data_IF_933477800537
#
_entry.id   IF_933477800537
#
_cell.length_a   1.000
_cell.length_b   1.000
_cell.length_c   1.000
_cell.angle_alpha   90.00
_cell.angle_beta   90.00
_cell.angle_gamma   90.00
#
_symmetry.space_group_name_H-M   'P 1'
#
loop_
_entity.id
_entity.type
_entity.pdbx_description
1 polymer ?
#
# COMPACT_ATOMS: atom_id res chain seq x y z
N UNK A 1 38.63 18.32 38.68
CA UNK A 1 38.53 19.13 37.16
C UNK A 1 37.29 17.88 36.18
N UNK A 2 36.19 17.86 36.74
CA UNK A 2 34.90 16.88 35.84
C UNK A 2 34.73 17.25 34.93
N UNK A 3 35.06 16.28 34.09
CA UNK A 3 35.09 16.34 32.37
C UNK A 3 33.12 15.72 32.00
N UNK A 4 32.46 17.05 32.35
CA UNK A 4 31.09 16.84 31.88
C UNK A 4 30.52 15.89 30.59
N UNK A 5 30.26 14.93 30.81
CA UNK A 5 29.73 13.90 29.46
C UNK A 5 29.51 14.90 28.65
N UNK A 6 29.56 14.35 27.55
CA UNK A 6 28.77 15.03 25.95
C UNK A 6 27.57 14.53 25.36
N UNK A 7 26.71 15.22 26.12
CA UNK A 7 25.37 13.94 25.87
C UNK A 7 25.08 14.33 24.44
N UNK A 8 25.65 12.94 23.79
CA UNK A 8 25.22 12.34 22.31
C UNK A 8 23.69 11.76 22.11
N UNK A 9 22.60 13.12 22.27
CA UNK A 9 21.80 12.47 21.71
C UNK A 9 22.03 12.36 20.09
N UNK A 10 21.14 11.12 20.05
CA UNK A 10 21.15 11.31 18.20
C UNK A 10 19.99 12.08 17.92
N UNK A 11 20.56 12.98 17.12
CA UNK A 11 19.20 13.82 16.72
C UNK A 11 18.29 13.35 16.02
N UNK A 12 16.65 12.95 16.56
CA UNK A 12 15.69 12.22 15.61
C UNK A 12 15.62 13.34 14.41
N UNK A 13 16.37 13.28 13.08
CA UNK A 13 15.67 14.23 12.17
C UNK A 13 14.20 14.05 12.22
N UNK A 14 13.34 14.07 12.63
CA UNK A 14 11.33 14.22 12.78
C UNK A 14 11.67 15.39 11.83
N UNK A 15 11.15 15.48 10.63
CA UNK A 15 10.95 16.30 9.68
C UNK A 15 9.61 16.91 10.45
N UNK A 16 9.20 18.20 10.47
CA UNK A 16 8.16 18.86 10.58
C UNK A 16 7.07 18.43 10.11
N UNK A 17 5.70 18.35 10.80
CA UNK A 17 4.41 17.73 10.30
C UNK A 17 3.68 18.70 8.94
N UNK A 18 3.65 17.99 8.10
CA UNK A 18 3.17 18.83 6.67
C UNK A 18 1.87 19.34 6.84
N UNK A 19 1.69 20.47 6.93
CA UNK A 19 0.57 21.39 6.92
C UNK A 19 -0.56 20.65 6.39
N UNK A 20 -1.76 21.33 7.68
CA UNK A 20 -2.85 20.42 7.09
C UNK A 20 -3.54 21.10 6.04
N UNK A 21 -3.24 21.88 5.87
CA UNK A 21 -3.92 23.16 4.55
C UNK A 21 -3.06 23.04 3.33
N UNK A 22 -1.74 22.25 3.47
CA UNK A 22 -1.11 21.93 2.36
C UNK A 22 -2.01 20.86 1.09
N UNK A 23 -2.49 21.57 -0.29
CA UNK A 23 -2.71 21.18 -1.59
C UNK A 23 -1.45 20.73 -2.29
N UNK A 24 -0.79 19.61 -2.51
CA UNK A 24 -0.45 19.05 -3.90
C UNK A 24 -0.69 20.13 -4.73
N UNK A 25 0.73 20.42 -5.57
CA UNK A 25 0.25 21.07 -6.93
C UNK A 25 0.23 20.28 -7.86
N UNK A 26 -0.31 18.81 -7.76
CA UNK A 26 -0.28 17.87 -9.24
C UNK A 26 -1.33 16.68 -8.19
N UNK A 27 -2.26 16.38 -8.79
CA UNK A 27 -3.04 15.26 -8.58
C UNK A 27 -2.85 13.68 -9.42
N UNK A 28 -3.05 13.10 -8.90
CA UNK A 28 -3.11 11.12 -10.02
C UNK A 28 -4.26 11.07 -10.85
N UNK A 29 -4.37 11.22 -11.76
CA UNK A 29 -5.59 11.45 -12.69
C UNK A 29 -6.10 10.28 -12.47
N UNK A 30 -7.66 10.46 -12.37
CA UNK A 30 -8.73 9.27 -12.02
C UNK A 30 -9.92 8.92 -12.70
N UNK A 31 -10.23 7.95 -13.17
CA UNK A 31 -10.77 7.74 -14.73
C UNK A 31 -11.40 6.22 -14.25
N UNK A 32 -12.67 6.23 -14.79
CA UNK A 32 -13.95 4.93 -14.64
C UNK A 32 -12.53 3.89 -15.49
N UNK A 33 -13.15 2.53 -14.67
CA UNK A 33 -12.37 1.24 -15.01
C UNK A 33 -12.76 0.76 -16.30
N UNK A 34 -14.19 1.46 -16.99
CA UNK A 34 -14.41 0.89 -18.26
C UNK A 34 -14.35 2.24 -19.16
N UNK A 35 -12.46 2.80 -18.81
CA UNK A 35 -11.70 3.47 -19.79
C UNK A 35 -11.26 2.79 -20.82
N UNK A 36 -10.84 3.07 -22.28
CA UNK A 36 -10.43 2.45 -23.19
C UNK A 36 -8.45 2.43 -22.44
N UNK A 37 -8.06 0.89 -23.20
CA UNK A 37 -7.00 0.83 -22.84
C UNK A 37 -5.45 1.79 -23.13
N UNK A 38 -5.65 2.63 -24.12
CA UNK A 38 -5.09 3.72 -24.84
C UNK A 38 -5.01 5.08 -23.77
N UNK A 39 -6.20 4.97 -23.03
CA UNK A 39 -6.26 6.09 -22.47
C UNK A 39 -5.37 5.69 -20.97
N UNK A 40 -5.85 4.69 -20.20
CA UNK A 40 -5.13 3.80 -19.39
C UNK A 40 -3.50 4.33 -19.36
N UNK A 41 -3.07 3.47 -20.81
CA UNK A 41 -1.41 3.76 -20.68
C UNK A 41 -1.12 5.18 -21.14
N UNK A 42 -1.72 6.41 -21.81
CA UNK A 42 -1.64 7.31 -21.62
C UNK A 42 -1.53 8.47 -20.67
N UNK A 43 -2.48 7.77 -19.79
CA UNK A 43 -1.71 8.20 -18.47
C UNK A 43 -0.66 7.80 -17.23
N UNK A 44 -0.52 6.33 -17.51
CA UNK A 44 0.88 5.60 -17.05
C UNK A 44 2.05 6.25 -17.47
N UNK A 45 1.96 6.66 -19.08
CA UNK A 45 3.26 7.15 -19.38
C UNK A 45 3.25 8.84 -19.44
N UNK A 46 2.37 9.32 -19.06
CA UNK A 46 2.60 10.85 -18.74
C UNK A 46 2.48 10.93 -16.93
N UNK A 47 2.01 10.81 -16.70
CA UNK A 47 2.16 10.76 -14.82
C UNK A 47 2.72 9.61 -14.08
N UNK A 48 2.99 8.48 -14.52
CA UNK A 48 3.75 7.22 -14.01
C UNK A 48 2.72 6.18 -12.91
N UNK A 49 1.58 7.22 -13.31
CA UNK A 49 0.68 6.56 -12.18
C UNK A 49 -0.64 7.15 -12.89
N UNK A 50 -2.19 6.11 -13.04
CA UNK A 50 -3.55 6.33 -12.62
C UNK A 50 -3.98 5.73 -11.50
N UNK A 51 -5.81 6.14 -11.03
CA UNK A 51 -6.47 5.76 -10.55
C UNK A 51 -8.02 5.24 -11.05
N UNK A 52 -7.84 4.19 -11.43
CA UNK A 52 -9.11 3.32 -11.81
C UNK A 52 -10.06 3.52 -10.94
N UNK A 53 -11.22 4.15 -10.95
CA UNK A 53 -12.44 4.10 -9.70
C UNK A 53 -13.55 2.61 -10.32
N UNK A 54 -14.30 2.01 -9.15
CA UNK A 54 -14.74 1.11 -9.20
C UNK A 54 -14.57 -0.17 -10.44
N UNK A 55 -13.04 -0.70 -9.97
CA UNK A 55 -12.40 -1.44 -10.97
C UNK A 55 -12.75 -2.87 -10.18
N UNK A 56 -12.83 -3.19 -8.84
CA UNK A 56 -13.31 -4.31 -8.38
C UNK A 56 -14.63 -4.02 -7.60
N UNK A 57 -15.93 -5.07 -7.17
CA UNK A 57 -16.56 -5.30 -7.11
C UNK A 57 -16.32 -4.79 -5.33
N UNK A 58 -17.71 -4.20 -4.78
CA UNK A 58 -17.31 -4.23 -2.95
C UNK A 58 -17.84 -5.56 -2.51
N UNK A 59 -18.56 -5.94 -3.35
CA UNK A 59 -18.69 -7.84 -2.62
C UNK A 59 -17.55 -8.79 -3.10
N UNK A 60 -17.14 -8.53 -3.85
CA UNK A 60 -15.75 -9.33 -4.24
C UNK A 60 -14.33 -8.75 -3.29
N UNK A 61 -14.21 -7.50 -3.23
CA UNK A 61 -13.64 -7.10 -2.18
C UNK A 61 -13.91 -7.64 -0.60
N UNK A 62 -15.15 -7.63 -0.11
CA UNK A 62 -15.23 -8.02 1.26
C UNK A 62 -14.96 -9.82 1.01
N UNK A 63 -15.46 -10.09 0.18
CA UNK A 63 -15.19 -11.74 -0.03
C UNK A 63 -13.66 -12.02 -0.18
N UNK A 64 -12.73 -11.39 -0.52
CA UNK A 64 -11.43 -11.35 -0.11
C UNK A 64 -10.49 -10.49 1.20
N UNK A 65 -11.32 -9.88 1.82
CA UNK A 65 -11.08 -9.84 3.38
C UNK A 65 -11.34 -10.41 3.82
N UNK A 66 -13.09 -11.53 3.84
CA UNK A 66 -12.94 -12.30 4.99
C UNK A 66 -12.32 -14.16 4.47
N UNK A 67 -11.72 -14.12 3.58
CA UNK A 67 -11.07 -15.30 3.23
C UNK A 67 -9.54 -14.92 3.74
N UNK A 68 -9.40 -13.79 3.51
CA UNK A 68 -7.67 -13.70 4.20
C UNK A 68 -7.79 -13.13 5.72
N UNK A 69 -8.76 -12.71 6.60
CA UNK A 69 -9.15 -12.70 7.85
C UNK A 69 -8.22 -14.06 8.64
N UNK A 70 -8.80 -15.07 8.54
CA UNK A 70 -8.06 -16.27 8.95
C UNK A 70 -6.26 -16.12 8.64
N UNK A 71 -6.04 -15.25 8.05
CA UNK A 71 -4.24 -15.03 8.22
C UNK A 71 -3.64 -13.92 8.32
N UNK A 72 -4.69 -12.83 9.04
CA UNK A 72 -4.52 -12.16 9.77
C UNK A 72 -3.54 -12.11 10.92
N UNK A 73 -2.25 -11.76 10.97
CA UNK A 73 -1.13 -12.45 12.13
C UNK A 73 -0.95 -11.23 13.03
N UNK A 74 -0.80 -11.04 13.97
CA UNK A 74 0.43 -10.16 14.76
C UNK A 74 1.16 -9.55 13.59
N UNK A 75 1.56 -7.96 13.79
CA UNK A 75 2.39 -7.87 13.38
C UNK A 75 4.30 -8.12 14.42
N UNK A 76 4.74 -8.93 13.26
CA UNK A 76 5.78 -9.44 13.68
C UNK A 76 7.06 -8.67 14.29
N UNK A 77 7.58 -8.33 15.29
CA UNK A 77 8.72 -7.73 15.93
C UNK A 77 10.07 -7.53 14.99
N UNK A 78 10.05 -8.70 14.53
CA UNK A 78 11.33 -8.26 13.39
C UNK A 78 10.20 -9.21 12.04
N UNK A 79 11.11 -8.22 10.78
CA UNK A 79 10.58 -9.21 10.09
C UNK A 79 11.83 -9.80 9.80
N UNK A 80 11.55 -10.80 8.03
CA UNK A 80 12.92 -11.85 7.89
C UNK A 80 13.59 -11.30 6.86
N UNK A 81 13.23 -9.47 7.03
CA UNK A 81 13.72 -8.61 5.65
C UNK A 81 14.37 -7.63 6.03
N UNK A 82 15.10 -8.19 7.54
CA UNK A 82 16.01 -6.76 7.87
C UNK A 82 15.07 -5.57 7.95
N UNK A 83 14.34 -5.58 9.21
CA UNK A 83 13.39 -3.56 8.71
C UNK A 83 13.07 -3.38 7.73
N UNK A 84 12.96 -4.43 6.17
CA UNK A 84 12.25 -3.52 5.26
C UNK A 84 11.46 -3.44 5.16
N UNK A 85 10.19 -4.18 5.75
CA UNK A 85 8.59 -3.88 5.76
C UNK A 85 8.34 -3.07 6.63
N UNK A 86 9.17 -2.90 7.56
CA UNK A 86 8.92 -2.37 9.03
C UNK A 86 7.84 -2.61 9.97
N UNK A 87 7.98 -2.30 10.79
CA UNK A 87 7.54 -3.08 12.60
C UNK A 87 6.31 -3.04 12.99
N UNK A 88 5.37 -2.03 11.63
CA UNK A 88 3.96 -1.60 11.69
C UNK A 88 3.26 -2.27 10.06
N UNK A 89 4.09 -2.75 9.72
CA UNK A 89 3.44 -3.85 8.18
C UNK A 89 3.55 -4.50 8.29
N UNK A 90 1.83 -5.02 8.25
CA UNK A 90 1.46 -6.67 7.81
C UNK A 90 1.62 -7.14 6.69
N UNK A 91 2.28 -8.46 5.99
CA UNK A 91 2.57 -8.49 4.92
C UNK A 91 1.81 -10.00 4.45
N UNK A 92 0.63 -10.51 3.87
CA UNK A 92 0.46 -11.91 3.68
C UNK A 92 0.45 -12.28 2.69
N UNK A 93 1.77 -13.41 2.79
CA UNK A 93 2.26 -13.39 1.69
C UNK A 93 1.54 -14.73 0.75
N UNK A 94 1.80 -14.70 -0.75
CA UNK A 94 1.14 -15.82 -1.29
C UNK A 94 -0.69 -16.13 -1.44
N UNK A 95 -1.05 -14.83 -1.55
CA UNK A 95 -2.32 -14.96 -1.72
C UNK A 95 -3.93 -15.87 -2.52
N UNK A 96 -2.44 -16.37 -3.78
CA UNK A 96 -3.30 -17.24 -4.51
C UNK A 96 -3.79 -18.87 -3.85
N UNK A 97 -2.98 -18.94 -2.98
CA UNK A 97 -3.28 -20.48 -2.33
C UNK A 97 -4.13 -20.18 -0.98
N UNK A 98 -4.35 -18.86 -0.48
CA UNK A 98 -5.47 -18.41 0.77
C UNK A 98 -6.96 -18.02 0.32
N UNK A 99 -6.71 -17.58 -0.96
CA UNK A 99 -7.98 -16.81 -1.20
C UNK A 99 -8.46 -17.34 -2.96
N UNK A 100 -9.27 -18.18 -2.73
CA UNK A 100 -9.79 -18.51 -4.18
C UNK A 100 -10.73 -17.55 -4.64
N UNK A 101 -11.08 -16.28 -4.66
CA UNK A 101 -11.17 -15.22 -4.96
C UNK A 101 -10.46 -14.32 -5.69
N UNK A 102 -9.04 -14.72 -5.24
CA UNK A 102 -8.06 -14.05 -6.11
C UNK A 102 -7.29 -14.74 -7.17
N UNK A 103 -7.74 -16.10 -6.64
CA UNK A 103 -7.11 -17.03 -8.31
C UNK A 103 -8.06 -17.17 -8.94
N UNK A 104 -9.49 -17.36 -8.95
CA UNK A 104 -10.28 -16.98 -9.96
C UNK A 104 -10.04 -15.65 -10.61
N UNK A 105 -9.82 -14.44 -9.85
CA UNK A 105 -9.41 -12.98 -10.40
C UNK A 105 -8.47 -13.56 -11.63
N UNK A 106 -7.29 -14.25 -11.40
CA UNK A 106 -6.16 -14.28 -12.06
C UNK A 106 -6.21 -15.44 -13.40
N UNK A 107 -7.65 -16.62 -12.87
CA UNK A 107 -7.65 -17.11 -14.12
C UNK A 107 -8.68 -16.70 -15.09
N UNK A 108 -9.63 -16.37 -14.67
CA UNK A 108 -11.22 -16.05 -15.42
C UNK A 108 -11.19 -14.60 -15.86
N UNK A 109 -10.41 -13.55 -14.65
CA UNK A 109 -10.69 -12.46 -14.88
C UNK A 109 -11.90 -11.83 -14.40
N UNK A 110 -12.58 -12.37 -13.83
CA UNK A 110 -14.06 -12.37 -12.75
C UNK A 110 -13.92 -11.47 -11.62
N UNK A 111 -14.44 -9.92 -11.57
CA UNK A 111 -14.29 -9.58 -10.32
C UNK A 111 -15.64 -8.40 -10.17
#
# INVERSE_FOLDING_TARGET
MERKEKNTDPAIRLLPPIDASYQPVRAITKIPATSSLDEILAHLERDGGVILTDFVSLETMNRINDELEPYVKPIAETDGYDDFIGRKTLVIPGLVGKSDTIANILDNNET
#
